data_IF_055817635436
#
_entry.id   IF_055817635436
#
_cell.length_a   1.000
_cell.length_b   1.000
_cell.length_c   1.000
_cell.angle_alpha   90.00
_cell.angle_beta   90.00
_cell.angle_gamma   90.00
#
_symmetry.space_group_name_H-M   'P 1'
#
loop_
_entity.id
_entity.type
_entity.pdbx_description
1 polymer ?
#
# COMPACT_ATOMS: atom_id res chain seq x y z
N UNK A 1 -48.65 28.91 57.74
CA UNK A 1 -47.08 29.71 58.21
C UNK A 1 -45.85 28.78 57.81
N UNK A 2 -45.16 29.37 57.63
CA UNK A 2 -43.62 29.26 56.81
C UNK A 2 -43.49 27.90 55.87
N UNK A 3 -42.80 28.16 54.66
CA UNK A 3 -41.67 29.07 54.61
C UNK A 3 -40.66 27.64 53.43
N UNK A 4 -40.23 27.80 52.14
CA UNK A 4 -39.66 27.31 51.13
C UNK A 4 -38.00 27.16 51.54
N UNK A 5 -37.51 26.19 51.54
CA UNK A 5 -36.13 25.25 50.81
C UNK A 5 -36.35 24.22 50.26
N UNK A 6 -35.17 24.41 49.56
CA UNK A 6 -34.39 25.68 48.62
C UNK A 6 -34.59 25.06 47.09
N UNK A 7 -33.59 26.25 45.92
CA UNK A 7 -33.54 25.47 44.73
C UNK A 7 -32.33 26.63 44.36
N UNK A 8 -31.41 25.72 43.78
CA UNK A 8 -30.10 26.51 43.88
C UNK A 8 -28.88 24.96 43.35
N UNK A 9 -28.52 25.63 42.09
CA UNK A 9 -27.04 24.97 41.79
C UNK A 9 -26.68 23.57 42.18
N UNK A 10 -27.09 22.78 41.29
CA UNK A 10 -25.76 21.60 40.46
C UNK A 10 -25.29 22.24 39.28
N UNK A 11 -23.93 22.24 39.10
CA UNK A 11 -23.08 23.13 37.89
C UNK A 11 -23.78 22.20 36.71
N UNK A 12 -23.75 22.77 35.30
CA UNK A 12 -23.91 22.15 34.24
C UNK A 12 -22.85 21.88 34.13
N UNK A 13 -22.57 20.88 32.83
CA UNK A 13 -21.20 20.75 32.65
C UNK A 13 -20.80 21.77 31.82
N UNK A 14 -19.48 22.52 31.81
CA UNK A 14 -19.20 23.46 30.72
C UNK A 14 -18.33 22.30 29.45
N UNK A 15 -19.78 22.36 28.29
CA UNK A 15 -18.72 22.38 26.96
C UNK A 15 -17.85 23.47 26.54
N UNK A 16 -16.67 23.32 27.21
CA UNK A 16 -15.55 23.47 26.48
C UNK A 16 -15.51 23.46 24.88
N UNK A 17 -15.16 24.08 24.61
CA UNK A 17 -15.54 24.22 22.86
C UNK A 17 -14.12 23.52 22.33
N UNK A 18 -14.72 22.53 22.00
CA UNK A 18 -13.58 21.41 21.00
C UNK A 18 -13.00 22.11 19.58
N UNK A 19 -13.75 23.18 19.49
CA UNK A 19 -13.36 24.48 18.24
C UNK A 19 -12.67 25.11 18.87
N UNK A 20 -11.80 25.28 19.36
CA UNK A 20 -10.04 26.02 20.05
C UNK A 20 -9.64 25.93 18.95
N UNK A 21 -8.85 24.67 20.08
CA UNK A 21 -7.76 23.86 20.04
C UNK A 21 -6.95 23.87 18.73
N UNK A 22 -8.10 23.46 17.38
CA UNK A 22 -7.80 23.13 16.04
C UNK A 22 -7.13 24.55 15.64
N UNK A 23 -7.75 25.48 15.54
CA UNK A 23 -7.67 26.93 14.90
C UNK A 23 -6.41 27.62 15.76
N UNK A 24 -6.39 27.01 17.57
CA UNK A 24 -5.11 28.06 17.63
C UNK A 24 -3.52 26.86 17.60
N UNK A 25 -3.76 26.01 17.00
CA UNK A 25 -2.69 24.99 16.58
C UNK A 25 -2.27 25.68 15.20
N UNK A 26 -3.15 25.67 13.93
CA UNK A 26 -2.61 26.17 13.04
C UNK A 26 -2.15 27.60 12.62
N UNK A 27 -2.87 28.41 13.72
CA UNK A 27 -2.49 29.51 13.59
C UNK A 27 -1.07 29.79 14.83
N UNK A 28 -0.75 28.87 15.41
CA UNK A 28 0.64 28.97 16.12
C UNK A 28 1.72 28.77 14.69
N UNK A 29 1.51 27.49 14.07
CA UNK A 29 2.44 26.99 13.11
C UNK A 29 2.36 28.16 12.23
N UNK A 30 2.21 29.03 11.70
CA UNK A 30 1.46 30.04 10.96
C UNK A 30 2.63 31.37 11.53
N UNK A 31 2.92 31.38 12.75
CA UNK A 31 3.65 32.36 13.26
C UNK A 31 4.89 31.39 13.26
N UNK A 32 5.56 30.66 12.71
CA UNK A 32 6.96 29.98 13.20
C UNK A 32 7.34 30.09 11.89
N UNK A 33 8.94 30.05 11.99
CA UNK A 33 10.00 29.35 10.97
C UNK A 33 9.27 28.31 10.03
N UNK A 34 10.73 27.66 8.95
CA UNK A 34 10.09 26.51 8.44
C UNK A 34 10.77 25.23 9.67
N UNK A 35 11.97 25.89 10.41
CA UNK A 35 12.64 24.58 11.20
C UNK A 35 11.89 24.58 12.26
N UNK A 36 11.18 25.36 13.09
CA UNK A 36 10.47 25.41 14.07
C UNK A 36 9.08 24.67 13.99
N UNK A 37 8.23 25.41 12.56
CA UNK A 37 7.12 24.46 12.05
C UNK A 37 7.10 22.91 11.74
N UNK A 38 8.71 22.54 10.82
CA UNK A 38 8.52 21.19 11.22
C UNK A 38 8.77 20.37 12.38
N UNK A 39 9.09 20.84 13.24
CA UNK A 39 9.60 20.48 14.70
C UNK A 39 8.14 20.48 15.16
N UNK A 40 7.72 21.66 15.41
CA UNK A 40 6.15 21.52 15.81
C UNK A 40 5.15 20.21 15.66
N UNK A 41 5.35 19.93 14.35
CA UNK A 41 4.25 19.57 13.18
C UNK A 41 4.63 18.10 13.74
N UNK A 42 6.36 17.37 13.37
CA UNK A 42 6.94 16.29 14.17
C UNK A 42 6.22 15.83 15.50
N UNK A 43 6.18 16.57 16.25
CA UNK A 43 6.05 16.60 17.75
C UNK A 43 4.76 16.25 17.77
N UNK A 44 3.25 17.26 17.02
CA UNK A 44 2.40 16.77 16.73
C UNK A 44 1.85 15.40 16.38
N UNK A 45 2.73 14.59 15.13
CA UNK A 45 2.62 13.77 14.28
C UNK A 45 2.64 12.41 15.45
N UNK A 46 3.80 12.91 16.16
CA UNK A 46 4.12 11.62 16.98
C UNK A 46 2.81 11.52 18.59
N UNK A 47 2.81 12.64 18.89
CA UNK A 47 1.72 12.73 19.99
C UNK A 47 0.39 12.29 19.51
N UNK A 48 -0.33 12.25 18.50
CA UNK A 48 -1.69 11.47 17.67
C UNK A 48 -1.36 10.04 17.76
N UNK A 49 0.20 9.63 16.84
CA UNK A 49 0.70 8.42 16.76
C UNK A 49 0.68 7.71 17.99
N UNK A 50 1.27 8.28 18.64
CA UNK A 50 1.30 7.28 20.74
C UNK A 50 -0.47 7.42 20.93
N UNK A 51 -1.38 8.00 21.42
CA UNK A 51 -2.45 7.95 21.82
C UNK A 51 -3.20 6.79 20.79
N UNK A 52 -3.17 6.74 19.31
CA UNK A 52 -3.18 5.36 18.68
C UNK A 52 -2.92 4.30 18.83
N UNK A 53 -1.39 4.33 19.13
CA UNK A 53 -0.89 2.94 19.41
C UNK A 53 -0.52 2.79 21.52
N UNK A 54 -1.44 3.50 21.97
CA UNK A 54 -1.70 3.45 23.32
C UNK A 54 -0.52 3.75 24.34
N UNK A 55 0.54 4.60 23.78
CA UNK A 55 1.34 4.77 24.38
C UNK A 55 1.72 5.91 25.23
N UNK A 56 2.18 6.14 26.46
CA UNK A 56 2.20 7.29 27.41
C UNK A 56 2.46 8.55 26.84
N UNK A 57 3.35 8.91 25.88
CA UNK A 57 3.19 10.49 25.16
C UNK A 57 4.36 9.69 23.66
N UNK A 58 4.40 10.79 23.00
CA UNK A 58 5.40 11.03 21.51
C UNK A 58 6.56 10.48 21.53
N UNK A 59 7.34 10.65 23.01
CA UNK A 59 8.76 10.10 23.66
C UNK A 59 9.11 8.71 23.01
N UNK A 60 7.91 7.71 23.26
CA UNK A 60 8.23 6.17 22.50
C UNK A 60 7.36 6.30 21.44
N UNK A 61 7.10 7.02 20.75
CA UNK A 61 6.94 7.02 18.78
C UNK A 61 8.12 7.54 18.44
N UNK A 62 9.33 6.15 17.71
CA UNK A 62 10.65 6.98 17.08
C UNK A 62 10.11 7.23 15.93
N UNK A 63 10.81 8.99 15.70
CA UNK A 63 10.27 9.31 14.40
C UNK A 63 10.84 8.92 12.98
N UNK A 64 11.85 7.75 12.71
CA UNK A 64 12.96 7.53 11.89
C UNK A 64 11.83 5.79 11.32
N UNK A 65 11.25 5.33 12.51
CA UNK A 65 10.56 4.12 12.18
C UNK A 65 9.46 4.22 11.46
N UNK A 66 9.20 3.54 10.83
CA UNK A 66 7.72 3.08 9.87
C UNK A 66 6.80 3.16 10.84
N UNK A 67 5.19 3.25 10.67
CA UNK A 67 3.82 3.46 11.00
C UNK A 67 3.97 1.74 11.33
N UNK A 68 3.60 1.14 9.66
CA UNK A 68 3.61 -0.33 9.52
C UNK A 68 4.71 -1.45 10.77
N UNK A 69 5.57 -0.23 11.19
CA UNK A 69 6.78 -1.12 11.93
C UNK A 69 6.61 -1.29 13.25
N UNK A 70 5.48 0.32 13.92
CA UNK A 70 5.52 0.46 15.18
C UNK A 70 4.36 -0.11 15.32
N UNK A 71 3.59 -0.97 14.49
CA UNK A 71 2.09 -1.34 14.83
C UNK A 71 0.93 -1.25 13.76
N UNK A 72 0.52 0.64 12.61
CA UNK A 72 -0.23 0.44 12.30
C UNK A 72 -0.42 -0.74 11.54
N UNK A 73 -2.08 -0.56 11.53
CA UNK A 73 -2.91 -1.52 10.39
C UNK A 73 -3.50 -0.29 9.58
N UNK A 74 -4.64 -0.71 9.00
CA UNK A 74 -5.59 -0.30 8.20
C UNK A 74 -6.81 0.96 9.26
N UNK A 75 -7.02 0.23 10.41
CA UNK A 75 -7.74 0.72 11.93
C UNK A 75 -7.34 2.18 11.66
N UNK A 76 -6.32 1.87 12.67
CA UNK A 76 -5.37 2.99 13.10
C UNK A 76 -4.59 3.76 12.11
N UNK A 77 -4.62 3.62 11.44
CA UNK A 77 -3.92 4.60 10.25
C UNK A 77 -5.18 5.48 9.64
N UNK A 78 -6.43 4.80 10.13
CA UNK A 78 -7.65 5.73 9.90
C UNK A 78 -7.83 6.31 10.73
N UNK A 79 -7.66 6.11 12.41
CA UNK A 79 -7.96 6.77 13.61
C UNK A 79 -6.64 8.29 13.99
N UNK A 80 -5.51 7.46 12.92
CA UNK A 80 -4.41 8.95 13.20
C UNK A 80 -4.89 9.56 12.13
N UNK A 81 -5.24 9.44 10.87
CA UNK A 81 -5.63 10.31 9.51
C UNK A 81 -6.55 11.12 10.31
N UNK A 82 -7.83 10.72 10.48
CA UNK A 82 -8.88 11.36 11.19
C UNK A 82 -8.53 12.57 12.47
N UNK A 83 -7.88 12.17 13.28
CA UNK A 83 -7.33 13.01 14.56
C UNK A 83 -6.16 13.84 13.93
N UNK A 84 -5.74 14.04 12.56
CA UNK A 84 -4.89 14.53 11.96
C UNK A 84 -5.81 15.89 11.14
N UNK A 85 -6.68 15.34 10.65
CA UNK A 85 -7.86 16.28 9.93
C UNK A 85 -8.61 17.09 10.87
N UNK A 86 -8.84 16.35 11.67
CA UNK A 86 -9.70 17.22 12.79
C UNK A 86 -8.52 18.36 13.48
N UNK A 87 -7.29 18.18 13.62
CA UNK A 87 -6.83 19.52 14.14
C UNK A 87 -6.45 20.35 12.91
N UNK A 88 -5.50 19.85 12.01
CA UNK A 88 -5.42 20.47 10.87
C UNK A 88 -6.12 21.53 9.99
N UNK A 89 -7.32 20.78 9.88
CA UNK A 89 -8.30 21.18 8.96
C UNK A 89 -8.07 20.85 7.73
N UNK A 90 -7.34 19.82 7.05
CA UNK A 90 -6.94 19.28 5.76
C UNK A 90 -7.93 18.17 5.61
N UNK A 91 -7.88 18.15 4.32
CA UNK A 91 -8.65 16.74 3.70
C UNK A 91 -7.08 15.82 2.80
N UNK A 92 -7.10 15.07 4.35
CA UNK A 92 -5.96 14.09 4.23
C UNK A 92 -6.17 12.73 3.27
N UNK A 93 -4.82 12.04 2.34
CA UNK A 93 -5.60 10.69 1.95
C UNK A 93 -5.78 9.93 2.87
N UNK A 94 -6.48 8.57 2.19
CA UNK A 94 -6.73 7.28 2.87
C UNK A 94 -5.23 6.64 3.04
N UNK A 95 -4.81 6.91 2.33
CA UNK A 95 -3.31 5.83 2.08
C UNK A 95 -2.38 6.54 2.77
N UNK A 96 -2.23 8.08 3.42
CA UNK A 96 -1.78 8.75 4.28
C UNK A 96 -0.46 7.99 4.72
N UNK A 97 -0.13 7.33 5.86
CA UNK A 97 0.54 6.98 6.53
C UNK A 97 1.13 5.76 5.71
N UNK A 98 1.36 5.56 4.62
CA UNK A 98 1.88 4.55 3.52
C UNK A 98 2.44 5.79 2.22
N UNK A 99 1.77 6.42 2.20
CA UNK A 99 2.33 7.61 0.84
C UNK A 99 3.62 8.28 2.18
N UNK A 100 3.23 8.58 3.13
CA UNK A 100 4.52 9.02 4.43
C UNK A 100 4.57 8.47 5.63
N UNK A 101 5.47 7.29 5.22
CA UNK A 101 5.98 5.96 6.18
C UNK A 101 6.17 6.34 7.52
N UNK A 102 7.32 7.23 7.86
CA UNK A 102 7.20 7.55 9.38
C UNK A 102 6.96 9.07 9.24
N UNK A 103 6.97 9.26 11.01
CA UNK A 103 6.32 10.52 11.43
C UNK A 103 7.26 12.18 11.04
N UNK A 104 8.41 11.91 10.43
CA UNK A 104 9.03 12.94 9.62
C UNK A 104 8.63 12.83 8.34
N UNK A 105 8.66 11.80 7.57
CA UNK A 105 8.09 11.89 6.35
C UNK A 105 6.72 12.69 6.27
N UNK A 106 5.77 12.38 7.76
CA UNK A 106 4.48 13.25 7.52
C UNK A 106 3.99 14.50 7.62
N UNK A 107 5.51 14.64 9.10
CA UNK A 107 5.81 15.46 9.47
C UNK A 107 5.76 17.08 8.30
N UNK A 108 6.78 16.55 7.34
CA UNK A 108 6.91 17.33 6.04
C UNK A 108 6.34 17.82 5.29
N UNK A 109 5.04 16.49 5.23
CA UNK A 109 3.79 16.62 4.20
C UNK A 109 3.38 17.55 4.90
N UNK A 110 2.57 17.35 5.73
CA UNK A 110 1.67 18.29 6.77
C UNK A 110 2.45 19.92 6.74
N UNK A 111 3.70 19.90 6.94
CA UNK A 111 4.57 21.45 6.67
C UNK A 111 4.58 22.03 5.29
N UNK A 112 4.34 21.42 4.32
CA UNK A 112 4.28 21.78 2.56
C UNK A 112 2.67 22.31 2.69
N UNK A 113 1.59 21.33 3.22
CA UNK A 113 0.20 21.60 3.41
C UNK A 113 -0.49 22.64 3.67
N UNK A 114 0.75 23.28 5.11
CA UNK A 114 0.03 24.19 6.04
C UNK A 114 1.00 25.38 5.94
N UNK A 115 1.55 25.99 4.68
CA UNK A 115 2.27 26.70 4.30
C UNK A 115 1.69 27.99 3.93
N UNK A 116 1.51 29.32 4.15
CA UNK A 116 0.60 30.28 3.72
C UNK A 116 1.06 30.71 2.43
N UNK A 117 -0.18 30.56 1.60
CA UNK A 117 -0.27 30.88 0.32
C UNK A 117 0.31 32.16 0.66
N UNK A 118 1.28 32.80 -0.53
CA UNK A 118 1.39 34.09 -0.92
C UNK A 118 0.32 34.70 -1.51
N UNK A 119 -0.30 35.89 -1.84
CA UNK A 119 -1.52 36.75 -2.24
C UNK A 119 -1.50 37.11 -3.17
N UNK A 120 -1.65 35.70 -4.31
CA UNK A 120 -1.58 35.75 -5.96
C UNK A 120 -2.34 34.60 -6.55
N UNK A 121 -2.74 33.42 -5.60
CA UNK A 121 -2.93 32.12 -6.25
C UNK A 121 -4.23 31.96 -5.65
N UNK A 122 -5.24 32.41 -5.89
CA UNK A 122 -6.61 32.27 -5.66
C UNK A 122 -7.38 31.57 -6.15
N UNK A 123 -6.71 29.88 -5.58
CA UNK A 123 -7.99 28.74 -5.73
C UNK A 123 -8.25 28.09 -4.27
N UNK A 124 -8.82 29.11 -2.89
CA UNK A 124 -9.63 28.03 -2.54
C UNK A 124 -10.76 27.46 -2.68
N UNK A 125 -11.44 26.88 -2.79
CA UNK A 125 -12.58 26.64 -3.25
C UNK A 125 -13.36 26.16 -1.28
N UNK A 126 -14.39 27.80 -1.33
CA UNK A 126 -15.34 27.89 -0.47
C UNK A 126 -16.66 26.87 -0.61
N UNK A 127 -16.76 26.20 0.53
CA UNK A 127 -17.76 25.10 0.66
C UNK A 127 -19.17 25.97 -0.20
N UNK A 128 -19.22 25.36 -1.18
CA UNK A 128 -20.58 25.37 -2.15
C UNK A 128 -20.26 24.09 -1.81
N UNK A 129 -22.17 23.35 -1.68
CA UNK A 129 -21.86 21.67 -2.09
C UNK A 129 -21.91 21.39 -3.62
N UNK A 130 -20.96 21.12 -4.01
CA UNK A 130 -20.00 21.07 -5.57
C UNK A 130 -21.47 20.19 -6.13
N UNK A 131 -21.92 19.86 -6.82
CA UNK A 131 -22.60 18.61 -7.62
C UNK A 131 -21.42 17.58 -7.52
N UNK A 132 -21.75 16.28 -7.41
CA UNK A 132 -21.07 15.61 -7.56
C UNK A 132 -19.85 16.00 -8.50
N UNK A 133 -18.57 15.93 -8.43
CA UNK A 133 -17.48 16.07 -9.70
C UNK A 133 -17.25 14.88 -10.16
N UNK A 134 -18.08 14.12 -11.30
CA UNK A 134 -17.84 13.36 -11.74
C UNK A 134 -16.59 12.67 -12.04
N UNK A 135 -16.01 12.40 -11.27
CA UNK A 135 -14.42 11.80 -11.59
C UNK A 135 -14.44 10.42 -12.03
N UNK A 136 -13.10 9.83 -12.69
CA UNK A 136 -12.88 8.79 -13.45
C UNK A 136 -13.04 7.77 -12.82
N UNK A 137 -12.55 7.73 -11.28
CA UNK A 137 -13.25 6.64 -10.18
C UNK A 137 -14.29 6.34 -10.25
N UNK A 138 -14.84 7.41 -9.77
CA UNK A 138 -16.71 7.11 -9.88
C UNK A 138 -17.15 6.79 -11.16
N UNK A 139 -17.21 7.21 -11.93
CA UNK A 139 -17.57 6.81 -13.81
C UNK A 139 -17.46 5.24 -13.64
N UNK A 140 -16.25 5.02 -13.19
CA UNK A 140 -15.52 3.66 -13.35
C UNK A 140 -16.79 2.62 -12.46
N UNK A 141 -16.94 3.06 -11.25
CA UNK A 141 -17.71 2.48 -10.15
C UNK A 141 -18.94 2.64 -11.03
N UNK A 142 -19.70 3.74 -11.51
CA UNK A 142 -21.32 3.72 -12.04
C UNK A 142 -21.02 2.79 -12.65
N UNK A 143 -20.03 2.71 -13.94
CA UNK A 143 -19.56 1.63 -14.75
C UNK A 143 -19.65 0.21 -14.15
N UNK A 144 -19.35 -0.38 -13.48
CA UNK A 144 -19.20 -1.66 -12.84
C UNK A 144 -20.69 -1.63 -12.06
N UNK A 145 -21.41 -0.82 -11.27
CA UNK A 145 -22.61 -1.08 -10.78
C UNK A 145 -23.95 -0.81 -12.06
N UNK A 146 -23.33 -0.50 -12.98
CA UNK A 146 -24.74 -0.88 -14.34
C UNK A 146 -24.11 -1.61 -15.53
N UNK A 147 -23.15 -3.13 -15.40
CA UNK A 147 -22.92 -3.56 -16.00
C UNK A 147 -22.49 -3.01 -17.49
N UNK A 148 -21.74 -2.14 -17.01
CA UNK A 148 -21.19 -1.10 -18.18
C UNK A 148 -19.59 -1.83 -18.24
N UNK A 149 -19.04 -2.49 -17.62
CA UNK A 149 -17.35 -2.56 -16.83
C UNK A 149 -16.54 -2.69 -18.20
N UNK A 150 -17.12 -3.43 -19.45
CA UNK A 150 -15.89 -3.16 -20.67
C UNK A 150 -15.82 -1.40 -21.25
N UNK A 151 -16.72 -0.88 -21.61
CA UNK A 151 -16.64 0.28 -21.12
C UNK A 151 -16.09 1.03 -20.20
N UNK A 152 -16.11 0.97 -18.77
CA UNK A 152 -14.99 1.24 -17.88
C UNK A 152 -13.83 1.10 -18.04
N UNK A 153 -13.27 -0.51 -18.33
CA UNK A 153 -12.21 -0.46 -18.64
C UNK A 153 -11.45 0.57 -19.98
N UNK A 154 -12.27 0.28 -20.82
CA UNK A 154 -11.58 1.28 -22.22
C UNK A 154 -11.54 2.43 -21.76
N UNK A 155 -12.32 3.19 -21.04
CA UNK A 155 -12.35 4.64 -20.45
C UNK A 155 -11.03 4.53 -19.94
N UNK A 156 -10.82 3.51 -19.06
CA UNK A 156 -9.02 3.60 -17.75
C UNK A 156 -8.11 3.40 -18.63
N UNK A 157 -8.16 2.30 -19.85
CA UNK A 157 -7.03 2.26 -20.56
C UNK A 157 -7.13 3.78 -21.38
N UNK A 158 -7.93 4.46 -21.59
CA UNK A 158 -7.53 5.32 -22.72
C UNK A 158 -7.05 6.66 -21.61
N UNK A 159 -7.58 7.18 -20.76
CA UNK A 159 -7.07 7.83 -19.39
C UNK A 159 -5.58 7.70 -18.83
N UNK A 160 -4.92 6.45 -19.01
CA UNK A 160 -4.32 5.80 -18.55
C UNK A 160 -3.20 6.03 -19.44
N UNK A 161 -3.15 6.27 -21.04
CA UNK A 161 -2.69 6.73 -22.16
C UNK A 161 -2.82 8.59 -22.38
N UNK A 162 -2.72 8.69 -20.93
CA UNK A 162 -2.76 10.44 -21.27
C UNK A 162 -1.86 10.50 -19.88
N UNK A 163 -1.60 10.16 -19.17
CA UNK A 163 -0.66 9.63 -18.14
C UNK A 163 0.75 10.15 -18.45
N UNK A 164 1.86 11.29 -18.10
CA UNK A 164 2.92 11.14 -18.22
C UNK A 164 3.63 9.84 -18.35
N UNK A 165 4.46 9.75 -18.70
CA UNK A 165 5.62 8.50 -18.56
C UNK A 165 6.92 8.89 -18.79
N UNK A 166 7.92 7.71 -18.20
CA UNK A 166 9.20 7.73 -18.15
C UNK A 166 10.08 6.66 -18.67
N UNK A 167 11.29 6.90 -19.16
CA UNK A 167 12.24 5.75 -20.08
C UNK A 167 13.19 5.19 -19.06
N UNK A 168 13.73 6.07 -18.58
CA UNK A 168 14.43 6.04 -17.62
C UNK A 168 14.71 5.41 -16.26
N UNK A 169 14.98 3.93 -15.67
CA UNK A 169 14.85 3.83 -14.25
C UNK A 169 15.31 4.47 -13.40
N UNK A 170 16.37 4.90 -13.52
CA UNK A 170 16.79 5.96 -12.41
C UNK A 170 16.28 7.07 -12.12
N UNK A 171 15.16 7.52 -12.97
CA UNK A 171 14.87 8.69 -13.06
C UNK A 171 12.92 9.17 -13.16
N UNK A 172 12.28 8.04 -12.39
CA UNK A 172 10.75 8.63 -11.58
C UNK A 172 11.22 9.52 -10.75
N UNK A 173 9.84 10.48 -11.31
CA UNK A 173 9.51 12.12 -10.61
C UNK A 173 9.61 11.80 -9.41
N UNK A 174 9.04 10.61 -8.81
CA UNK A 174 9.30 10.15 -7.08
C UNK A 174 10.30 9.02 -6.83
N UNK A 175 11.23 8.50 -6.36
CA UNK A 175 11.98 7.80 -6.47
C UNK A 175 10.99 6.71 -5.35
N UNK A 176 11.32 5.56 -5.78
CA UNK A 176 10.53 4.47 -5.29
C UNK A 176 11.73 4.19 -3.58
N UNK A 177 11.01 4.13 -2.66
CA UNK A 177 11.00 4.26 -1.27
C UNK A 177 10.62 2.58 -0.84
N UNK A 178 11.40 1.38 -0.65
CA UNK A 178 10.85 0.35 -0.18
C UNK A 178 10.37 0.73 1.51
N UNK A 179 9.72 0.32 2.21
CA UNK A 179 8.93 0.53 3.20
C UNK A 179 8.93 -0.77 4.18
N UNK A 180 9.86 -0.60 5.15
CA UNK A 180 9.92 -1.47 6.37
C UNK A 180 8.22 -2.03 7.24
N UNK A 181 7.99 -2.94 6.73
CA UNK A 181 6.86 -3.43 7.69
C UNK A 181 6.96 -4.56 8.83
N UNK A 182 8.14 -4.93 9.26
CA UNK A 182 9.08 -5.59 10.06
C UNK A 182 10.64 -5.80 10.28
N UNK A 183 11.17 -4.79 11.22
CA UNK A 183 13.07 -5.10 11.03
C UNK A 183 13.18 -6.26 12.23
N UNK A 184 12.32 -6.96 12.79
CA UNK A 184 12.36 -8.36 13.48
C UNK A 184 12.91 -9.70 12.97
N UNK A 185 13.46 -10.90 13.53
CA UNK A 185 14.39 -11.84 13.19
C UNK A 185 15.39 -11.71 13.98
N UNK A 186 16.14 -13.23 14.09
CA UNK A 186 17.21 -13.88 14.57
C UNK A 186 18.57 -12.62 13.85
N UNK A 187 19.52 -12.51 14.36
CA UNK A 187 20.65 -12.35 13.57
C UNK A 187 21.05 -12.85 12.45
N UNK A 188 20.96 -13.75 12.13
CA UNK A 188 21.08 -14.46 10.43
C UNK A 188 19.74 -14.68 9.82
N UNK A 189 19.21 -13.87 10.06
CA UNK A 189 17.58 -14.13 9.22
C UNK A 189 17.11 -13.36 8.08
N UNK A 190 16.83 -14.22 6.87
CA UNK A 190 16.43 -13.61 5.70
C UNK A 190 16.14 -12.24 6.01
N UNK A 191 16.11 -11.20 4.67
CA UNK A 191 15.57 -10.09 4.36
C UNK A 191 14.44 -10.29 3.55
N UNK A 192 13.66 -10.11 3.60
CA UNK A 192 11.89 -10.80 2.95
C UNK A 192 11.90 -8.95 2.20
N UNK A 193 11.53 -9.05 0.82
CA UNK A 193 11.18 -7.79 0.09
C UNK A 193 10.39 -8.19 -1.01
N UNK A 194 8.79 -7.98 -0.35
CA UNK A 194 7.45 -7.83 -1.03
C UNK A 194 7.11 -6.94 -1.90
N UNK A 195 6.71 -7.57 -3.23
CA UNK A 195 5.92 -6.84 -4.13
C UNK A 195 5.00 -7.12 -4.30
N UNK A 196 3.58 -5.96 -4.33
CA UNK A 196 2.44 -5.94 -4.42
C UNK A 196 1.68 -6.47 -5.86
N UNK A 197 0.31 -6.72 -5.90
CA UNK A 197 -0.07 -6.90 -7.42
C UNK A 197 -0.55 -5.97 -7.89
N UNK A 198 -0.50 -5.75 -9.23
CA UNK A 198 -1.49 -5.03 -9.85
C UNK A 198 -2.56 -4.83 -9.73
N UNK A 199 -3.20 -4.11 -8.38
CA UNK A 199 -4.53 -3.54 -8.16
C UNK A 199 -4.37 -2.12 -7.26
N UNK A 200 -5.63 -1.34 -7.67
CA UNK A 200 -5.73 -0.20 -7.64
C UNK A 200 -5.79 0.68 -6.26
N UNK A 201 -5.88 -0.50 -5.58
CA UNK A 201 -5.77 -0.25 -3.93
C UNK A 201 -4.89 -0.91 -2.86
N UNK A 202 -4.22 -1.90 -3.72
CA UNK A 202 -3.38 -2.91 -2.56
C UNK A 202 -1.89 -1.89 -2.82
N UNK A 203 -1.02 -1.51 -2.20
CA UNK A 203 0.25 -1.17 -1.81
C UNK A 203 0.60 -2.25 -0.83
N UNK A 204 1.75 -1.37 -0.26
CA UNK A 204 2.65 -1.85 0.86
C UNK A 204 2.03 -2.80 2.04
N UNK A 205 0.68 -2.18 1.86
CA UNK A 205 -0.07 -2.89 2.90
C UNK A 205 -0.98 -4.70 2.73
N UNK A 206 -0.72 -4.99 0.95
CA UNK A 206 -1.30 -5.99 1.47
C UNK A 206 -0.23 -6.80 1.68
N UNK A 207 0.86 -6.92 2.58
CA UNK A 207 2.06 -7.85 3.82
C UNK A 207 1.89 -7.38 4.70
N UNK A 208 1.48 -6.34 4.93
CA UNK A 208 0.91 -5.90 6.57
C UNK A 208 0.57 -7.34 7.57
N UNK A 209 -0.22 -8.30 6.94
CA UNK A 209 -0.85 -9.68 7.94
C UNK A 209 0.88 -10.43 7.92
N UNK A 210 1.17 -10.55 6.66
CA UNK A 210 2.49 -11.66 6.70
C UNK A 210 3.42 -11.30 7.70
N UNK A 211 3.71 -9.79 7.26
CA UNK A 211 4.80 -9.11 8.01
C UNK A 211 4.52 -9.37 10.14
N UNK A 212 3.12 -9.14 10.41
CA UNK A 212 2.76 -9.38 11.51
C UNK A 212 2.61 -11.01 12.45
N UNK A 213 2.46 -11.63 11.22
CA UNK A 213 2.21 -13.29 11.81
C UNK A 213 3.43 -14.07 11.77
N UNK A 214 4.83 -13.10 10.85
CA UNK A 214 5.99 -13.42 10.78
C UNK A 214 7.26 -12.62 11.69
N UNK A 215 6.49 -11.91 12.59
CA UNK A 215 7.54 -11.47 13.24
C UNK A 215 8.15 -12.06 14.39
N UNK A 216 9.61 -11.43 14.42
CA UNK A 216 10.66 -12.27 14.68
C UNK A 216 10.83 -13.45 14.14
N UNK A 217 10.49 -14.00 13.24
CA UNK A 217 11.11 -15.11 12.32
C UNK A 217 12.14 -13.92 10.89
N UNK A 218 11.76 -13.22 10.71
CA UNK A 218 11.81 -12.50 9.48
C UNK A 218 12.17 -11.11 9.45
N UNK A 219 13.03 -10.45 9.00
CA UNK A 219 12.92 -9.07 8.42
C UNK A 219 12.00 -8.98 6.88
N UNK A 220 10.88 -8.41 7.14
CA UNK A 220 10.06 -7.93 6.07
C UNK A 220 9.88 -6.37 5.58
N UNK A 221 10.05 -6.09 4.29
CA UNK A 221 9.86 -5.00 3.81
C UNK A 221 8.82 -5.07 2.61
N UNK A 222 8.39 -4.09 1.99
CA UNK A 222 7.47 -3.88 0.67
C UNK A 222 7.79 -2.75 -0.45
N UNK A 223 7.67 -3.10 -1.70
CA UNK A 223 8.18 -1.99 -2.35
C UNK A 223 6.90 -1.65 -3.07
N UNK A 224 6.78 -0.20 -2.90
CA UNK A 224 5.85 0.53 -3.64
C UNK A 224 5.49 0.50 -5.61
N UNK A 225 4.37 0.15 -5.74
CA UNK A 225 4.46 0.40 -7.18
C UNK A 225 4.86 2.01 -8.20
N UNK A 226 5.29 1.82 -9.18
CA UNK A 226 5.61 3.26 -9.28
C UNK A 226 4.35 3.21 -10.60
N UNK A 227 3.33 4.71 -10.44
CA UNK A 227 2.69 5.12 -10.91
C UNK A 227 1.02 5.28 -10.36
N UNK A 228 1.26 3.81 -8.72
CA UNK A 228 -0.19 3.80 -8.30
C UNK A 228 -0.52 5.24 -7.49
N UNK A 229 0.66 6.32 -6.92
CA UNK A 229 0.38 7.04 -6.31
C UNK A 229 -0.48 8.49 -7.22
N UNK A 230 -1.35 9.85 -6.94
CA UNK A 230 -1.10 10.57 -7.24
C UNK A 230 -0.02 11.77 -7.99
N UNK A 231 -0.14 11.74 -8.90
CA UNK A 231 0.78 12.75 -9.60
C UNK A 231 1.92 12.27 -9.89
N UNK A 232 2.18 10.69 -10.34
CA UNK A 232 3.35 9.67 -10.63
C UNK A 232 3.04 9.12 -12.12
N UNK A 233 4.01 9.37 -12.56
CA UNK A 233 4.83 8.88 -14.05
C UNK A 233 4.33 7.79 -14.29
N UNK A 234 4.21 6.87 -15.15
CA UNK A 234 3.93 5.64 -15.50
C UNK A 234 5.50 5.16 -15.95
N UNK A 235 5.64 3.76 -15.62
CA UNK A 235 7.11 3.38 -16.69
C UNK A 235 6.33 2.88 -18.44
N UNK A 236 7.18 3.37 -18.68
CA UNK A 236 6.71 3.55 -20.55
C UNK A 236 6.85 1.62 -21.24
N UNK A 237 7.45 1.03 -20.46
CA UNK A 237 7.75 -0.77 -20.43
C UNK A 237 7.91 -1.64 -19.32
N UNK A 238 7.75 -2.81 -19.70
CA UNK A 238 7.68 -3.27 -18.66
C UNK A 238 9.15 -4.19 -17.87
N UNK A 239 10.21 -3.59 -18.89
CA UNK A 239 11.87 -3.37 -19.01
C UNK A 239 12.25 -2.44 -17.91
N UNK A 240 11.37 -1.11 -18.48
CA UNK A 240 11.33 -0.30 -17.07
C UNK A 240 10.89 -0.15 -16.09
N UNK A 241 9.90 -0.75 -15.69
CA UNK A 241 9.08 -0.61 -14.26
C UNK A 241 10.48 -1.76 -13.73
N UNK A 242 10.32 -3.00 -14.44
CA UNK A 242 11.63 -4.51 -13.42
C UNK A 242 12.62 -3.64 -13.32
N UNK A 243 13.47 -2.81 -13.91
CA UNK A 243 14.11 -2.18 -13.45
C UNK A 243 14.20 -1.16 -12.29
N UNK A 244 13.43 -0.40 -12.62
CA UNK A 244 12.65 0.93 -11.53
C UNK A 244 12.44 0.12 -9.88
N UNK A 245 12.30 -1.51 -9.85
CA UNK A 245 12.01 -1.81 -8.69
C UNK A 245 13.22 -2.97 -8.40
N UNK A 246 13.85 -3.19 -9.39
CA UNK A 246 15.18 -3.86 -9.29
C UNK A 246 16.40 -2.50 -8.37
N UNK A 247 16.29 -1.52 -9.30
CA UNK A 247 17.22 -0.31 -8.18
C UNK A 247 16.80 -0.26 -7.07
N UNK A 248 15.69 0.14 -6.79
CA UNK A 248 14.57 0.42 -5.82
C UNK A 248 15.46 -0.95 -4.13
N UNK A 249 15.02 -2.07 -4.92
CA UNK A 249 15.39 -3.31 -4.29
C UNK A 249 16.75 -3.10 -4.04
N UNK A 250 17.96 -2.93 -4.64
CA UNK A 250 19.56 -2.86 -4.77
C UNK A 250 19.74 -1.65 -3.87
N UNK A 251 18.96 -0.75 -3.82
CA UNK A 251 19.01 0.30 -2.45
C UNK A 251 19.15 0.48 -1.41
N UNK A 252 18.40 -0.86 -1.02
CA UNK A 252 17.30 -0.98 0.07
C UNK A 252 17.79 -2.33 0.56
N UNK A 253 18.97 -3.21 -0.06
CA UNK A 253 19.39 -4.58 0.58
C UNK A 253 20.41 -4.09 1.47
N UNK A 254 20.10 -5.07 2.57
CA UNK A 254 20.80 -5.35 3.21
C UNK A 254 22.17 -6.46 3.40
N UNK A 255 22.75 -6.66 4.31
CA UNK A 255 23.74 -7.34 4.63
C UNK A 255 23.28 -9.13 4.07
N UNK A 256 21.88 -9.24 4.64
CA UNK A 256 21.00 -10.63 5.35
C UNK A 256 21.40 -10.70 3.91
N UNK A 257 20.64 -12.47 3.71
CA UNK A 257 20.19 -12.94 2.66
C UNK A 257 18.82 -12.46 1.95
N UNK A 258 19.10 -12.11 0.78
CA UNK A 258 17.67 -11.64 0.14
C UNK A 258 16.45 -12.68 -0.57
N UNK A 259 15.60 -12.24 -0.41
CA UNK A 259 14.39 -13.14 -1.09
C UNK A 259 13.33 -12.20 -1.63
N UNK A 260 12.93 -12.54 -2.77
CA UNK A 260 12.25 -11.78 -2.92
C UNK A 260 10.51 -12.31 -3.11
N UNK A 261 9.20 -11.81 -2.72
CA UNK A 261 8.18 -12.03 -2.30
C UNK A 261 7.05 -11.82 -3.06
N UNK A 262 6.44 -12.32 -4.05
CA UNK A 262 5.20 -11.80 -4.72
C UNK A 262 3.87 -12.53 -4.86
N UNK A 263 3.08 -11.57 -4.67
CA UNK A 263 1.40 -12.15 -4.43
C UNK A 263 1.09 -11.93 -6.30
N UNK A 264 0.04 -12.54 -6.70
CA UNK A 264 -0.32 -12.93 -7.79
C UNK A 264 0.62 -11.96 -9.16
N UNK A 265 -0.22 -10.66 -9.99
CA UNK A 265 1.08 -10.21 -10.67
C UNK A 265 2.08 -9.78 -10.08
N UNK A 266 2.43 -9.99 -9.13
CA UNK A 266 3.21 -9.00 -7.95
C UNK A 266 4.53 -9.98 -7.74
N UNK A 267 4.38 -11.62 -8.19
CA UNK A 267 4.85 -12.44 -8.24
C UNK A 267 5.82 -12.93 -9.22
N UNK A 268 4.94 -12.56 -10.65
CA UNK A 268 5.71 -12.13 -12.13
C UNK A 268 6.85 -10.93 -12.50
N UNK A 269 6.57 -9.91 -11.29
CA UNK A 269 7.65 -8.84 -10.83
C UNK A 269 8.04 -9.10 -10.01
N UNK A 270 8.05 -10.16 -8.46
CA UNK A 270 9.42 -10.41 -8.52
C UNK A 270 10.51 -11.34 -8.90
N UNK A 271 9.53 -12.62 -9.85
CA UNK A 271 10.69 -13.34 -10.84
C UNK A 271 11.26 -12.22 -12.01
N UNK A 272 10.58 -11.38 -12.46
CA UNK A 272 11.12 -10.74 -13.30
C UNK A 272 12.69 -9.71 -12.49
N UNK A 273 12.26 -9.09 -11.24
CA UNK A 273 12.97 -8.36 -10.53
C UNK A 273 14.50 -9.31 -10.06
N UNK A 274 14.36 -10.79 -9.64
CA UNK A 274 15.20 -11.68 -9.09
C UNK A 274 16.39 -12.06 -10.49
N UNK A 275 15.60 -11.99 -12.06
CA UNK A 275 16.23 -12.21 -12.77
C UNK A 275 17.18 -10.98 -13.29
N UNK A 276 16.49 -9.97 -13.10
CA UNK A 276 17.28 -8.72 -13.84
C UNK A 276 18.83 -8.51 -12.17
N UNK A 277 18.29 -8.71 -10.73
CA UNK A 277 19.19 -8.69 -10.05
C UNK A 277 20.39 -10.00 -10.44
N UNK A 278 19.72 -11.23 -11.07
CA UNK A 278 20.74 -12.26 -11.48
C UNK A 278 21.96 -11.76 -12.28
N UNK A 279 21.18 -11.11 -13.34
CA UNK A 279 21.96 -10.64 -14.42
C UNK A 279 23.15 -9.44 -14.20
N UNK A 280 22.70 -8.54 -12.80
CA UNK A 280 23.63 -7.58 -12.57
C UNK A 280 24.37 -8.29 -11.77
N UNK A 281 24.91 -9.59 -11.36
CA UNK A 281 25.49 -10.28 -10.75
C UNK A 281 25.15 -10.39 -8.91
N UNK A 282 24.29 -9.83 -8.83
CA UNK A 282 24.18 -10.19 -7.17
C UNK A 282 22.50 -10.48 -7.03
N UNK A 283 22.34 -12.21 -7.45
CA UNK A 283 21.37 -12.92 -7.36
C UNK A 283 20.11 -12.54 -5.86
N UNK A 284 19.34 -12.67 -5.10
CA UNK A 284 18.70 -13.15 -4.34
C UNK A 284 18.92 -14.93 -4.13
N UNK A 285 18.82 -14.78 -2.64
CA UNK A 285 18.93 -16.36 -2.72
C UNK A 285 17.64 -17.62 -2.89
N UNK A 286 16.29 -16.78 -3.11
CA UNK A 286 15.23 -17.56 -3.71
C UNK A 286 14.27 -15.79 -4.07
N UNK A 287 13.16 -16.70 -4.55
CA UNK A 287 11.81 -16.28 -4.93
C UNK A 287 10.13 -16.75 -4.38
N UNK A 288 9.69 -16.29 -3.53
CA UNK A 288 8.40 -16.95 -3.37
C UNK A 288 7.38 -16.19 -3.84
N UNK A 289 6.53 -17.29 -5.09
CA UNK A 289 5.06 -16.83 -5.75
C UNK A 289 4.03 -17.64 -4.87
N UNK A 290 3.18 -16.22 -4.51
CA UNK A 290 1.60 -16.83 -3.67
C UNK A 290 1.05 -17.18 -4.98
N UNK A 291 0.25 -17.94 -5.24
CA UNK A 291 -0.72 -18.16 -6.34
C UNK A 291 -0.97 -17.12 -7.04
N UNK A 292 0.24 -17.31 -8.27
CA UNK A 292 0.93 -16.59 -9.38
C UNK A 292 0.86 -17.31 -10.75
N UNK A 293 0.05 -16.43 -11.71
CA UNK A 293 -0.38 -16.96 -13.00
C UNK A 293 0.42 -16.62 -14.19
N UNK A 294 0.81 -17.63 -14.93
CA UNK A 294 1.41 -16.91 -16.01
C UNK A 294 0.17 -16.16 -17.03
N UNK A 295 0.75 -15.14 -18.20
CA UNK A 295 -0.54 -14.04 -18.50
C UNK A 295 -1.37 -14.83 -19.23
N UNK A 296 -1.09 -15.49 -20.17
CA UNK A 296 -1.30 -16.46 -20.60
C UNK A 296 -2.38 -17.84 -20.30
N UNK A 297 -2.33 -18.00 -18.97
CA UNK A 297 -2.90 -18.55 -18.25
C UNK A 297 -4.68 -18.86 -18.44
N UNK A 298 -5.22 -20.57 -18.65
CA UNK A 298 -6.56 -20.72 -18.80
C UNK A 298 -7.47 -19.87 -17.79
N UNK A 299 -6.49 -20.20 -16.36
CA UNK A 299 -7.51 -19.15 -15.40
C UNK A 299 -7.49 -17.64 -15.77
N UNK A 300 -6.54 -16.84 -16.30
CA UNK A 300 -6.31 -15.88 -16.20
C UNK A 300 -7.36 -15.78 -17.28
N UNK A 301 -6.80 -15.80 -18.39
CA UNK A 301 -8.26 -15.83 -19.72
C UNK A 301 -9.75 -16.23 -19.07
N UNK A 302 -9.97 -17.16 -18.44
CA UNK A 302 -11.26 -17.52 -17.79
C UNK A 302 -11.96 -16.80 -17.04
N UNK A 303 -10.86 -16.76 -15.37
CA UNK A 303 -11.37 -15.64 -14.83
C UNK A 303 -10.99 -14.37 -14.07
N UNK A 304 -10.33 -13.66 -15.13
CA UNK A 304 -9.77 -12.33 -15.34
C UNK A 304 -10.92 -11.45 -15.20
N UNK A 305 -12.06 -11.22 -15.77
CA UNK A 305 -12.78 -10.62 -15.59
C UNK A 305 -13.65 -10.76 -14.15
N UNK A 306 -14.05 -11.81 -13.83
CA UNK A 306 -14.23 -11.54 -12.24
C UNK A 306 -13.07 -11.76 -11.28
N UNK A 307 -12.23 -12.24 -11.44
CA UNK A 307 -11.12 -11.62 -10.60
C UNK A 307 -10.94 -10.43 -10.50
N UNK A 308 -10.78 -9.50 -11.34
CA UNK A 308 -11.22 -7.82 -10.97
C UNK A 308 -11.93 -7.12 -10.65
N UNK A 309 -13.30 -7.72 -11.03
CA UNK A 309 -14.64 -7.26 -10.03
C UNK A 309 -14.19 -7.37 -8.77
N UNK A 310 -14.00 -8.92 -8.38
CA UNK A 310 -14.10 -9.04 -6.99
C UNK A 310 -12.61 -8.39 -6.41
N UNK A 311 -11.84 -7.91 -6.75
CA UNK A 311 -10.71 -7.38 -6.13
C UNK A 311 -11.27 -5.61 -5.97
N UNK A 312 -11.93 -5.39 -6.75
CA UNK A 312 -12.63 -4.06 -6.95
C UNK A 312 -13.57 -4.31 -5.53
N UNK A 313 -14.76 -4.90 -5.33
CA UNK A 313 -15.53 -4.84 -4.58
C UNK A 313 -15.14 -5.37 -2.94
N UNK A 314 -13.97 -5.67 -2.95
CA UNK A 314 -12.99 -6.41 -1.95
C UNK A 314 -12.20 -4.95 -1.44
N UNK A 315 -11.75 -4.23 -2.59
CA UNK A 315 -10.96 -3.18 -2.27
C UNK A 315 -11.56 -1.98 -1.52
N UNK A 316 -12.82 -1.85 -2.86
CA UNK A 316 -14.09 -0.59 -1.88
C UNK A 316 -14.58 -0.65 -0.69
N UNK A 317 -14.49 -1.76 0.57
CA UNK A 317 -14.78 -2.24 1.81
C UNK A 317 -13.88 -1.65 2.53
N UNK A 318 -12.24 -1.38 1.89
CA UNK A 318 -11.19 -1.08 3.45
C UNK A 318 -10.33 0.44 2.57
N UNK A 319 -10.64 0.58 1.55
CA UNK A 319 -9.74 1.56 1.22
C UNK A 319 -10.76 2.57 -0.24
N UNK A 320 -10.55 3.62 -0.51
CA UNK A 320 -11.21 4.77 -1.45
C UNK A 320 -9.72 4.54 -2.39
N UNK A 321 -10.55 3.66 -3.62
CA UNK A 321 -9.83 3.53 -5.05
C UNK A 321 -9.41 5.33 -5.68
N UNK A 322 -8.43 5.35 -5.60
CA UNK A 322 -7.77 6.80 -6.61
C UNK A 322 -7.66 6.48 -8.03
N UNK A 323 -7.89 7.48 -8.99
CA UNK A 323 -7.71 7.39 -10.38
C UNK A 323 -6.50 6.90 -10.90
N UNK A 324 -5.43 7.63 -9.92
CA UNK A 324 -4.13 7.12 -10.32
C UNK A 324 -3.59 5.53 -10.44
N UNK A 325 -4.39 5.23 -9.18
CA UNK A 325 -4.09 3.60 -8.92
C UNK A 325 -5.06 2.60 -9.93
N UNK A 326 -6.10 3.13 -10.04
CA UNK A 326 -7.52 2.54 -10.92
C UNK A 326 -6.41 2.64 -13.25
N UNK A 327 -5.55 4.07 -12.88
CA UNK A 327 -5.36 3.93 -14.47
C UNK A 327 -4.00 3.06 -14.39
N UNK A 328 -3.16 3.19 -13.25
CA UNK A 328 -2.10 2.07 -13.30
C UNK A 328 -2.22 1.07 -13.49
N UNK A 329 -2.93 0.92 -12.76
CA UNK A 329 -3.51 -0.93 -12.80
C UNK A 329 -3.75 -1.50 -14.38
N UNK A 330 -4.79 -0.79 -14.75
CA UNK A 330 -5.17 -1.37 -16.29
C UNK A 330 -3.71 -0.88 -16.94
N UNK A 331 -2.77 0.09 -17.25
CA UNK A 331 -1.37 0.38 -17.40
C UNK A 331 -0.20 -0.82 -17.13
N UNK A 332 -0.14 -1.27 -16.39
CA UNK A 332 0.43 -2.33 -16.13
C UNK A 332 -0.06 -3.95 -16.21
N UNK A 333 -1.23 -4.02 -16.31
CA UNK A 333 -2.04 -5.03 -16.91
C UNK A 333 -1.51 -4.84 -18.42
N UNK A 334 -1.88 -4.62 -19.07
CA UNK A 334 -1.57 -4.21 -20.41
C UNK A 334 0.14 -4.30 -20.70
N UNK A 335 0.70 -3.62 -19.62
CA UNK A 335 2.38 -3.75 -20.28
C UNK A 335 2.78 -5.05 -20.27
N UNK A 336 2.22 -6.09 -19.25
CA UNK A 336 2.46 -7.79 -18.99
C UNK A 336 1.89 -8.72 -20.27
N UNK A 337 1.18 -7.96 -20.99
CA UNK A 337 0.19 -8.68 -21.66
C UNK A 337 1.18 -9.54 -23.11
N UNK A 338 0.69 -10.45 -23.24
CA UNK A 338 1.61 -11.19 -24.18
C UNK A 338 2.93 -11.15 -23.63
N UNK A 339 3.88 -10.70 -22.63
CA UNK A 339 4.61 -10.66 -22.05
C UNK A 339 5.08 -12.21 -21.17
N UNK A 340 6.27 -12.95 -21.26
CA UNK A 340 6.90 -13.68 -20.94
C UNK A 340 7.71 -13.81 -19.67
N UNK A 341 7.93 -14.06 -18.16
CA UNK A 341 9.08 -13.56 -17.67
C UNK A 341 10.53 -14.36 -17.96
N UNK A 342 11.51 -13.89 -17.49
CA UNK A 342 12.95 -14.42 -17.88
C UNK A 342 13.24 -15.41 -17.33
N UNK A 343 14.15 -16.75 -18.30
CA UNK A 343 14.45 -17.51 -17.28
C UNK A 343 15.37 -16.95 -16.23
N UNK A 344 15.27 -17.80 -14.67
CA UNK A 344 15.85 -17.33 -13.78
C UNK A 344 16.42 -18.82 -12.96
N UNK A 345 17.50 -18.60 -12.40
CA UNK A 345 18.30 -19.61 -12.06
C UNK A 345 18.09 -20.01 -10.25
N UNK A 346 17.73 -19.14 -9.64
CA UNK A 346 17.30 -19.30 -8.53
C UNK A 346 16.15 -19.69 -7.82
N UNK A 347 16.05 -20.46 -6.35
CA UNK A 347 15.47 -21.21 -5.80
C UNK A 347 14.09 -20.35 -5.67
N UNK A 348 13.04 -21.36 -6.36
CA UNK A 348 11.64 -20.60 -6.60
C UNK A 348 10.50 -21.36 -6.36
N UNK A 349 9.98 -20.93 -4.96
CA UNK A 349 8.59 -21.51 -4.00
C UNK A 349 7.35 -21.01 -5.07
N UNK A 350 6.47 -21.80 -5.04
CA UNK A 350 5.32 -22.03 -5.71
C UNK A 350 4.29 -21.89 -4.78
N UNK A 351 3.70 -21.53 -4.01
CA UNK A 351 2.40 -21.21 -2.86
C UNK A 351 1.38 -21.66 -3.69
N UNK A 352 0.48 -22.54 -3.33
CA UNK A 352 -0.80 -22.73 -4.38
C UNK A 352 -1.96 -22.61 -3.49
N UNK A 353 -3.08 -21.99 -4.21
CA UNK A 353 -4.41 -22.03 -3.05
C UNK A 353 -4.86 -23.44 -3.42
N UNK A 354 -5.60 -23.77 -2.76
CA UNK A 354 -6.44 -24.89 -2.33
C UNK A 354 -7.50 -25.14 -2.86
N UNK A 355 -8.48 -24.01 -3.10
CA UNK A 355 -9.99 -23.67 -3.24
C UNK A 355 -9.91 -22.34 -4.77
N UNK A 356 -10.35 -22.74 -5.60
CA UNK A 356 -11.04 -21.92 -6.42
C UNK A 356 -11.81 -20.65 -5.67
N UNK A 357 -12.08 -19.48 -6.52
CA UNK A 357 -12.81 -18.52 -6.55
C UNK A 357 -14.11 -18.70 -6.54
N UNK A 358 -14.48 -19.28 -7.71
CA UNK A 358 -16.06 -20.08 -7.85
C UNK A 358 -16.28 -21.45 -8.36
N UNK A 359 -16.91 -22.30 -7.19
CA UNK A 359 -17.68 -23.15 -8.30
C UNK A 359 -17.69 -23.72 -9.98
N UNK A 360 -17.74 -22.45 -10.37
CA UNK A 360 -17.59 -22.72 -12.12
C UNK A 360 -16.03 -22.98 -12.62
N UNK A 361 -15.02 -22.95 -11.59
CA UNK A 361 -13.80 -23.40 -12.24
C UNK A 361 -13.20 -24.69 -11.17
N UNK A 362 -14.29 -25.31 -10.82
CA UNK A 362 -13.89 -26.86 -10.18
C UNK A 362 -13.31 -27.73 -11.32
N UNK A 363 -13.82 -27.38 -12.53
CA UNK A 363 -13.31 -28.37 -13.60
C UNK A 363 -12.47 -28.48 -14.79
N UNK A 364 -11.94 -26.73 -14.32
CA UNK A 364 -11.07 -26.31 -15.34
C UNK A 364 -9.58 -26.33 -14.50
N UNK A 365 -8.49 -26.04 -15.39
CA UNK A 365 -6.91 -26.20 -14.93
C UNK A 365 -6.91 -24.55 -14.02
N UNK A 366 -7.89 -24.55 -12.81
CA UNK A 366 -8.01 -23.34 -12.01
C UNK A 366 -6.37 -23.02 -11.12
N UNK A 367 -5.71 -24.06 -10.86
CA UNK A 367 -4.80 -23.58 -10.11
C UNK A 367 -3.45 -23.04 -10.70
N UNK A 368 -2.66 -22.13 -9.79
CA UNK A 368 -1.48 -22.12 -10.79
C UNK A 368 -0.52 -22.59 -10.84
N UNK A 369 0.77 -22.39 -11.67
CA UNK A 369 1.32 -23.42 -11.87
C UNK A 369 2.30 -22.77 -12.68
N UNK A 370 3.90 -23.10 -12.59
CA UNK A 370 5.18 -22.66 -12.54
C UNK A 370 6.08 -23.58 -12.93
N UNK A 371 6.55 -23.65 -13.97
CA UNK A 371 7.41 -24.91 -14.57
C UNK A 371 8.46 -24.72 -14.37
N UNK A 372 8.84 -23.78 -13.89
CA UNK A 372 10.41 -23.58 -13.16
C UNK A 372 10.83 -23.28 -11.89
N UNK A 373 9.58 -23.64 -11.05
CA UNK A 373 9.07 -23.53 -9.46
C UNK A 373 10.05 -24.84 -9.09
N UNK A 374 11.14 -24.48 -7.93
CA UNK A 374 11.86 -25.73 -7.37
C UNK A 374 11.11 -26.38 -6.23
N UNK A 375 10.28 -25.40 -5.78
CA UNK A 375 8.97 -26.41 -4.91
C UNK A 375 8.02 -25.60 -5.23
N UNK A 376 6.69 -26.66 -4.74
CA UNK A 376 5.79 -25.99 -4.80
C UNK A 376 4.96 -26.86 -3.86
N UNK A 377 4.04 -25.92 -2.61
CA UNK A 377 3.47 -26.41 -1.64
C UNK A 377 1.62 -26.07 -1.92
N UNK A 378 0.79 -26.58 -1.60
CA UNK A 378 -0.28 -26.12 -1.62
C UNK A 378 -1.02 -25.87 -0.50
N UNK A 379 -1.76 -24.85 -0.38
CA UNK A 379 -2.14 -23.59 1.41
C UNK A 379 -3.23 -23.69 1.13
N UNK A 380 -3.76 -23.72 2.38
CA UNK A 380 -5.85 -23.49 3.02
C UNK A 380 -6.13 -22.19 2.00
N UNK A 381 -7.21 -22.18 1.62
CA UNK A 381 -8.13 -20.60 0.98
C UNK A 381 -8.01 -20.75 -0.53
N UNK A 382 -8.44 -19.72 -0.83
CA UNK A 382 -8.51 -19.10 -2.82
C UNK A 382 -7.28 -18.06 -2.66
N UNK A 383 -6.82 -17.52 -4.20
CA UNK A 383 -6.47 -16.60 -4.55
C UNK A 383 -5.82 -15.08 -3.15
N UNK A 384 -7.34 -14.91 -2.58
CA UNK A 384 -7.22 -14.26 -1.80
C UNK A 384 -7.08 -14.19 -0.12
N UNK A 385 -8.20 -15.49 0.19
CA UNK A 385 -7.52 -15.86 1.56
C UNK A 385 -6.65 -16.70 2.00
N UNK A 386 -5.79 -17.23 1.12
CA UNK A 386 -4.22 -17.51 1.22
C UNK A 386 -3.38 -16.60 2.17
N UNK A 387 -3.81 -15.33 1.53
CA UNK A 387 -3.08 -14.21 2.03
C UNK A 387 -3.68 -13.79 3.36
N UNK A 388 -4.51 -14.14 3.76
CA UNK A 388 -5.41 -13.31 5.27
C UNK A 388 -6.37 -14.66 5.94
N UNK A 389 -7.05 -15.07 5.75
CA UNK A 389 -7.90 -16.00 6.68
C UNK A 389 -6.76 -17.49 6.85
N UNK A 390 -6.10 -17.63 6.22
CA UNK A 390 -5.02 -18.33 6.31
C UNK A 390 -3.23 -18.09 5.79
N UNK A 391 -3.08 -16.72 6.69
CA UNK A 391 -1.98 -16.35 6.23
C UNK A 391 -1.33 -17.19 7.33
N UNK A 392 -1.31 -17.70 8.58
CA UNK A 392 -0.81 -18.53 9.53
C UNK A 392 0.18 -20.17 8.75
N UNK A 393 -0.85 -20.57 7.71
CA UNK A 393 -0.21 -21.85 7.08
C UNK A 393 0.62 -21.41 5.89
N UNK A 394 0.04 -19.85 5.34
CA UNK A 394 1.22 -19.32 4.64
C UNK A 394 2.68 -18.94 4.83
N UNK A 395 2.93 -18.34 5.61
CA UNK A 395 3.98 -17.84 6.46
C UNK A 395 4.53 -19.28 6.64
N UNK A 396 4.18 -20.40 7.65
CA UNK A 396 4.67 -21.57 8.03
C UNK A 396 5.41 -22.29 6.90
N UNK A 397 4.43 -22.63 5.96
CA UNK A 397 5.25 -22.98 4.68
C UNK A 397 6.39 -22.24 3.84
N UNK A 398 6.42 -20.43 3.64
CA UNK A 398 7.78 -19.26 3.81
C UNK A 398 8.96 -20.42 4.89
N UNK A 399 8.24 -20.42 6.58
CA UNK A 399 9.20 -20.76 6.93
C UNK A 399 10.16 -22.20 7.14
N UNK A 400 9.17 -23.00 6.77
CA UNK A 400 9.69 -24.28 6.25
C UNK A 400 10.74 -24.40 5.07
N UNK A 401 10.46 -23.17 3.82
CA UNK A 401 11.56 -23.46 3.03
C UNK A 401 12.32 -22.61 2.83
N UNK A 402 12.28 -22.02 3.64
CA UNK A 402 13.76 -21.13 3.75
C UNK A 402 15.07 -21.83 4.11
N UNK A 403 15.23 -22.42 4.92
CA UNK A 403 16.52 -23.61 5.34
C UNK A 403 17.31 -24.27 4.09
N UNK A 404 15.87 -24.61 3.14
CA UNK A 404 16.62 -25.56 1.59
C UNK A 404 17.79 -24.86 1.22
N UNK A 405 17.45 -23.05 1.27
CA UNK A 405 18.39 -22.15 0.55
C UNK A 405 19.10 -21.30 1.05
N UNK A 406 19.57 -21.34 1.87
CA UNK A 406 20.33 -20.59 2.95
C UNK A 406 21.47 -21.42 3.48
#
# INVERSE_FOLDING_TARGET
>A
SAGPLYRGLLPAPSRRSAAGEPAEFVRHLAGLDDDAREAALLEFVRTQAAVVLGHGGPAEVDPEHGFPEMGFDSLTAMDLRNRLQAVTGLILPTSLVFDYSTPVELAAFLAGELKPREAGDDTAPARVASPVRETVSGLFNHAVKNDKQKAGVEMLRAVARLRPTYDDPAAPAKPLRPVWLSRGGAEDSPHLVCIPAFVAAAGVQQYSLFASTSRGDFQVSAVPLPGFGDGEDLPSSIQVLVRTVADAVTRHRTDRPLVLLGSSTGGLIAHAVAAELEHRGHPPAGVVLFDTYMVDSEFVSTAGPGLMIGMHERNERYTEVSSAGLTAMFWCIDLIAGWQPPDLSVPTLLLRATEPLAESQLDTNWRSSWDTATSVVDVPGNHFTMMEGHIGTTVDAVRAWLPEIL
#
